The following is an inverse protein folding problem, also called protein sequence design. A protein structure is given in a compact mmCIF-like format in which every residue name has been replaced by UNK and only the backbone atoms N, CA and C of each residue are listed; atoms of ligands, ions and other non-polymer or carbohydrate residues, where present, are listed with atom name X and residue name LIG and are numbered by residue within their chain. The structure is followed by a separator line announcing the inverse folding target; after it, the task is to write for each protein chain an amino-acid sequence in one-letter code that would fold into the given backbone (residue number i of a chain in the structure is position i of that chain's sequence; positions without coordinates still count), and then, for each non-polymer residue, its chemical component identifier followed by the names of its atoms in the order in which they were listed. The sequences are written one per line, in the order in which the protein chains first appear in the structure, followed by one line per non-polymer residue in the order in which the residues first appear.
data_IF_671489478362
#
_entry.id   IF_671489478362
#
_cell.length_a   1.000
_cell.length_b   1.000
_cell.length_c   1.000
_cell.angle_alpha   90.00
_cell.angle_beta   90.00
_cell.angle_gamma   90.00
#
_symmetry.space_group_name_H-M   'P 1'
#
loop_
_entity.id
_entity.type
_entity.pdbx_description
1 polymer ?
#
# COMPACT_ATOMS: atom_id res chain seq x y z
N UNK A 1 1.92 -82.22 -10.52
CA UNK A 1 2.17 -81.93 -8.97
C UNK A 1 3.24 -81.16 -8.33
N UNK A 2 2.98 -80.33 -7.94
CA UNK A 2 2.23 -79.50 -7.44
C UNK A 2 3.00 -78.50 -6.15
N UNK A 3 2.95 -76.82 -6.14
CA UNK A 3 3.20 -76.01 -5.52
C UNK A 3 4.67 -75.52 -5.47
N UNK A 4 5.25 -74.55 -5.20
CA UNK A 4 4.53 -73.26 -4.76
C UNK A 4 5.60 -72.20 -5.25
N UNK A 5 4.55 -71.30 -5.17
CA UNK A 5 5.36 -69.92 -5.92
C UNK A 5 5.73 -69.04 -4.46
N UNK A 6 7.08 -68.44 -4.61
CA UNK A 6 7.08 -67.45 -3.82
C UNK A 6 7.65 -66.34 -4.82
N UNK A 7 6.75 -65.32 -4.52
CA UNK A 7 6.31 -64.14 -5.84
C UNK A 7 7.49 -63.06 -4.58
N UNK A 8 8.51 -62.58 -4.96
CA UNK A 8 9.39 -61.61 -4.16
C UNK A 8 8.63 -60.29 -4.67
N UNK A 9 7.47 -59.70 -4.15
CA UNK A 9 6.70 -58.54 -4.73
C UNK A 9 8.51 -57.02 -4.39
N UNK A 10 8.79 -56.56 -5.34
CA UNK A 10 9.60 -55.75 -5.17
C UNK A 10 8.67 -54.48 -5.59
N UNK A 11 8.32 -53.70 -4.62
CA UNK A 11 7.79 -52.62 -4.64
C UNK A 11 8.43 -51.22 -4.85
N UNK A 12 8.69 -51.50 -6.54
CA UNK A 12 8.97 -50.05 -7.09
C UNK A 12 8.19 -48.99 -6.67
N UNK A 13 8.07 -47.81 -5.89
CA UNK A 13 8.13 -46.93 -5.81
C UNK A 13 8.37 -46.02 -7.44
N UNK A 14 7.60 -46.17 -7.92
CA UNK A 14 7.53 -45.23 -9.43
C UNK A 14 7.08 -43.75 -8.62
N UNK A 15 8.42 -42.65 -8.31
CA UNK A 15 8.45 -41.68 -8.14
C UNK A 15 7.37 -40.55 -9.04
N UNK A 16 6.34 -40.33 -9.63
CA UNK A 16 6.31 -39.88 -10.29
C UNK A 16 6.62 -38.44 -10.39
N UNK A 17 7.35 -37.47 -11.98
CA UNK A 17 8.01 -36.44 -11.25
C UNK A 17 6.82 -35.36 -11.24
N UNK A 18 6.82 -34.88 -10.14
CA UNK A 18 5.98 -33.85 -9.72
C UNK A 18 6.20 -32.55 -11.40
N UNK A 19 5.88 -32.51 -12.42
CA UNK A 19 5.86 -31.28 -13.36
C UNK A 19 5.22 -30.41 -12.37
N UNK A 20 6.30 -29.90 -12.07
CA UNK A 20 6.46 -27.91 -12.31
C UNK A 20 5.12 -27.31 -13.42
N UNK A 21 4.58 -27.20 -13.52
CA UNK A 21 4.11 -26.47 -14.30
C UNK A 21 4.96 -25.08 -14.24
N UNK A 22 5.59 -25.13 -14.81
CA UNK A 22 6.98 -24.00 -15.00
C UNK A 22 5.75 -23.15 -15.90
N UNK A 23 5.76 -21.75 -14.81
CA UNK A 23 4.29 -21.00 -15.74
C UNK A 23 5.64 -19.98 -16.57
N UNK A 24 5.67 -19.95 -18.16
CA UNK A 24 5.99 -19.01 -19.02
C UNK A 24 6.29 -17.71 -18.52
N UNK A 25 7.67 -17.39 -18.39
CA UNK A 25 7.65 -15.63 -17.99
C UNK A 25 7.77 -15.55 -19.51
N UNK A 26 6.04 -15.05 -19.70
CA UNK A 26 6.22 -14.12 -21.49
C UNK A 26 7.12 -13.06 -21.58
N UNK A 27 8.04 -12.49 -21.42
CA UNK A 27 8.79 -11.64 -21.42
C UNK A 27 7.69 -10.26 -20.89
N UNK A 28 6.31 -10.52 -20.17
CA UNK A 28 5.86 -9.38 -20.02
C UNK A 28 5.65 -8.66 -19.03
N UNK A 29 5.45 -7.32 -18.70
CA UNK A 29 5.06 -6.62 -17.44
C UNK A 29 4.93 -7.37 -16.09
N UNK A 30 5.44 -7.71 -14.91
CA UNK A 30 5.10 -9.21 -14.26
C UNK A 30 3.85 -8.33 -13.65
N UNK A 31 3.64 -9.12 -12.12
CA UNK A 31 2.57 -9.12 -11.81
C UNK A 31 2.37 -7.25 -11.32
N UNK A 32 1.20 -6.98 -11.96
CA UNK A 32 0.52 -5.79 -11.71
C UNK A 32 -0.83 -5.45 -10.70
N UNK A 33 -0.34 -4.99 -9.69
CA UNK A 33 -1.31 -4.50 -8.84
C UNK A 33 -2.64 -3.37 -9.01
N UNK A 34 -3.84 -3.61 -8.47
CA UNK A 34 -4.86 -2.21 -8.24
C UNK A 34 -4.48 -1.89 -6.93
N UNK A 35 -4.44 -0.42 -7.10
CA UNK A 35 -4.80 0.29 -5.47
C UNK A 35 -5.77 1.49 -5.68
N UNK A 36 -6.63 1.31 -4.76
CA UNK A 36 -7.38 2.04 -4.57
C UNK A 36 -7.00 2.95 -3.44
N UNK A 37 -5.88 4.52 -3.77
CA UNK A 37 -5.73 5.26 -2.92
C UNK A 37 -7.00 6.11 -2.30
N UNK A 38 -7.70 5.56 -1.40
CA UNK A 38 -9.15 6.56 -0.75
C UNK A 38 -8.43 7.50 0.44
N UNK A 39 -9.26 8.97 0.07
CA UNK A 39 -9.04 9.56 1.60
C UNK A 39 -8.91 9.32 2.66
N UNK A 40 -9.48 8.32 3.34
CA UNK A 40 -9.80 7.61 4.42
C UNK A 40 -9.24 6.48 4.82
N UNK A 41 -9.54 5.04 3.82
CA UNK A 41 -9.02 4.23 3.59
C UNK A 41 -8.28 3.92 2.22
N UNK A 42 -7.27 2.95 1.82
CA UNK A 42 -6.84 2.42 0.97
C UNK A 42 -7.21 0.89 0.97
N UNK A 43 -7.18 0.41 -0.76
CA UNK A 43 -7.64 -0.70 -0.86
C UNK A 43 -6.18 -1.66 -1.79
N UNK A 44 -5.94 -2.84 -1.88
CA UNK A 44 -5.39 -3.30 -2.87
C UNK A 44 -5.73 -4.75 -3.52
N UNK A 45 -5.80 -5.29 -4.79
CA UNK A 45 -6.18 -5.94 -5.13
C UNK A 45 -5.23 -6.52 -6.31
N UNK A 46 -5.36 -7.47 -6.66
CA UNK A 46 -4.49 -8.56 -7.89
C UNK A 46 -5.80 -9.42 -9.10
N UNK A 47 -4.95 -9.59 -10.07
CA UNK A 47 -6.41 -10.36 -10.92
C UNK A 47 -5.10 -11.62 -10.83
N UNK A 48 -5.42 -12.67 -10.42
CA UNK A 48 -5.02 -13.71 -10.46
C UNK A 48 -6.06 -14.96 -10.49
N UNK A 49 -5.73 -16.05 -11.31
CA UNK A 49 -6.29 -17.44 -11.34
C UNK A 49 -7.76 -17.25 -12.00
N UNK A 50 -8.12 -16.36 -13.09
CA UNK A 50 -9.22 -15.59 -13.62
C UNK A 50 -10.08 -14.73 -12.68
N UNK A 51 -9.85 -14.71 -11.70
CA UNK A 51 -10.71 -13.21 -10.36
C UNK A 51 -10.07 -12.63 -9.90
N UNK A 52 -10.03 -11.76 -9.67
CA UNK A 52 -9.75 -10.46 -8.71
C UNK A 52 -10.14 -11.31 -7.09
N UNK A 53 -8.79 -10.73 -6.46
CA UNK A 53 -8.34 -10.78 -5.01
C UNK A 53 -8.23 -9.73 -4.10
N UNK A 54 -8.67 -9.52 -3.03
CA UNK A 54 -8.31 -8.29 -2.81
C UNK A 54 -7.95 -9.29 -1.43
N UNK A 55 -6.68 -8.27 -1.26
CA UNK A 55 -5.41 -8.69 -0.24
C UNK A 55 -5.62 -7.90 1.39
N UNK A 56 -5.75 -9.27 2.07
CA UNK A 56 -6.08 -8.57 3.40
C UNK A 56 -4.60 -8.22 3.91
N UNK A 57 -4.23 -6.58 4.64
CA UNK A 57 -3.54 -6.33 5.14
C UNK A 57 -3.33 -7.48 6.56
N UNK A 58 -1.80 -6.99 7.33
CA UNK A 58 -1.03 -7.47 8.73
C UNK A 58 -2.28 -7.79 9.77
N UNK A 59 -3.15 -7.06 9.75
CA UNK A 59 -4.43 -7.29 10.96
C UNK A 59 -5.50 -8.28 10.07
N UNK A 60 -5.54 -9.04 9.27
CA UNK A 60 -6.50 -9.16 8.22
C UNK A 60 -7.46 -8.52 7.32
N UNK A 61 -7.28 -6.76 7.54
CA UNK A 61 -8.09 -5.93 7.18
C UNK A 61 -8.38 -5.96 5.67
N UNK A 62 -9.77 -6.27 4.88
CA UNK A 62 -9.45 -5.84 3.05
C UNK A 62 -9.10 -4.11 2.74
N UNK A 63 -9.14 -3.59 3.72
CA UNK A 63 -9.11 -2.04 3.39
C UNK A 63 -8.29 -1.32 4.75
N UNK A 64 -7.20 -0.51 4.30
CA UNK A 64 -6.17 -0.11 5.40
C UNK A 64 -6.66 1.47 5.57
N UNK A 65 -6.41 2.00 6.44
CA UNK A 65 -6.56 3.91 7.10
C UNK A 65 -5.58 4.28 6.27
N UNK A 66 -5.38 4.89 5.65
CA UNK A 66 -4.94 5.94 4.61
C UNK A 66 -4.10 7.18 6.08
N UNK A 67 -3.70 6.44 6.82
CA UNK A 67 -3.15 7.16 7.80
C UNK A 67 -1.60 6.97 7.57
N UNK A 68 -0.66 7.74 8.52
CA UNK A 68 0.58 7.85 8.72
C UNK A 68 1.10 8.68 9.89
N UNK A 69 1.59 8.37 10.48
CA UNK A 69 2.11 8.50 12.44
C UNK A 69 3.42 8.63 12.06
N UNK A 70 4.44 9.50 12.73
CA UNK A 70 5.91 10.14 12.89
C UNK A 70 6.50 9.75 14.31
N UNK A 71 7.07 8.67 14.51
CA UNK A 71 7.64 8.34 15.98
C UNK A 71 8.53 9.33 16.32
N UNK A 72 8.56 10.12 17.39
CA UNK A 72 10.22 10.49 17.95
C UNK A 72 11.12 9.90 17.72
N UNK A 73 11.37 8.53 17.54
CA UNK A 73 12.51 7.64 17.41
C UNK A 73 12.88 7.70 15.95
N UNK A 74 12.04 8.10 15.62
CA UNK A 74 12.31 8.07 13.73
C UNK A 74 11.36 7.06 12.96
N UNK A 75 10.81 6.19 13.70
CA UNK A 75 9.84 5.05 12.86
C UNK A 75 8.63 6.02 12.51
N UNK A 76 8.19 5.51 11.58
CA UNK A 76 6.78 5.86 11.01
C UNK A 76 5.96 4.33 11.21
N UNK A 77 5.17 4.56 11.62
CA UNK A 77 3.34 4.01 11.37
C UNK A 77 2.83 3.99 10.32
N UNK A 78 1.82 3.06 9.67
CA UNK A 78 1.34 3.50 8.38
C UNK A 78 -0.01 2.27 8.43
N UNK A 79 -1.54 2.82 8.30
CA UNK A 79 -2.42 2.18 8.48
C UNK A 79 -2.91 2.02 9.29
N UNK A 80 -3.43 0.61 10.17
CA UNK A 80 -4.23 0.51 11.34
C UNK A 80 -3.48 0.86 12.64
N UNK A 81 -1.87 0.91 12.59
CA UNK A 81 -1.07 1.20 13.63
C UNK A 81 -1.23 3.10 13.94
N UNK A 82 -0.72 3.52 12.41
CA UNK A 82 -0.70 5.00 12.88
C UNK A 82 -2.39 5.65 12.88
N UNK A 83 -3.52 5.01 12.72
CA UNK A 83 -4.90 5.26 13.14
C UNK A 83 -5.13 4.97 14.56
N UNK A 84 -4.46 4.19 15.13
CA UNK A 84 -5.15 3.49 16.78
C UNK A 84 -4.36 4.64 17.57
N UNK A 85 -3.15 5.34 17.21
CA UNK A 85 -2.42 6.24 18.07
C UNK A 85 -3.01 7.76 17.69
N UNK A 86 -3.59 7.73 16.62
CA UNK A 86 -3.87 9.36 16.53
C UNK A 86 -4.33 10.19 17.37
N UNK A 87 -5.04 9.37 18.32
CA UNK A 87 -5.52 10.36 20.14
C UNK A 87 -4.63 10.61 20.31
N UNK A 88 -2.98 9.58 20.66
CA UNK A 88 -2.12 10.16 21.67
C UNK A 88 -0.86 10.76 21.09
N UNK A 89 -0.94 11.24 19.67
CA UNK A 89 -0.16 11.36 18.80
C UNK A 89 -0.75 12.74 17.71
N UNK A 90 -1.63 13.41 18.01
CA UNK A 90 -2.11 13.86 17.60
C UNK A 90 -1.65 14.75 16.09
N UNK A 91 -1.03 15.49 16.83
CA UNK A 91 0.10 16.60 15.61
C UNK A 91 0.93 15.78 14.93
N UNK A 92 1.29 14.52 14.76
CA UNK A 92 2.73 13.99 14.14
C UNK A 92 1.56 12.60 13.50
N UNK A 93 0.20 12.60 13.36
CA UNK A 93 -0.81 11.22 12.81
C UNK A 93 -1.04 12.42 11.81
N UNK A 94 -1.10 11.82 10.26
CA UNK A 94 -1.06 12.37 9.19
C UNK A 94 -2.45 11.50 8.32
N UNK A 95 -3.68 12.58 7.83
CA UNK A 95 -4.68 11.63 7.52
C UNK A 95 -5.31 12.60 6.53
N UNK A 96 -6.43 12.25 5.60
CA UNK A 96 -7.09 12.80 4.52
C UNK A 96 -5.61 13.73 3.80
N UNK A 97 -4.62 13.46 3.53
CA UNK A 97 -3.62 13.69 2.66
C UNK A 97 -4.11 14.12 1.31
N UNK A 98 -5.11 13.26 0.56
CA UNK A 98 -5.67 13.37 -0.35
C UNK A 98 -6.29 14.46 -0.86
N UNK A 99 -6.87 14.93 -0.30
CA UNK A 99 -6.95 16.66 -0.10
C UNK A 99 -6.52 17.56 -0.36
N UNK A 100 -5.10 17.52 0.06
CA UNK A 100 -4.28 18.05 -0.70
C UNK A 100 -3.72 18.64 -1.40
N UNK A 101 -3.05 16.84 -1.98
CA UNK A 101 -2.35 16.67 -3.30
C UNK A 101 -2.93 17.31 -4.61
N UNK A 102 -1.97 17.97 -5.36
CA UNK A 102 -1.97 18.76 -6.55
C UNK A 102 -2.46 20.11 -6.46
N UNK A 103 -2.63 20.31 -5.21
CA UNK A 103 -3.10 22.27 -4.49
C UNK A 103 -2.68 23.24 -4.15
N UNK A 104 -3.01 24.10 -4.49
CA UNK A 104 -2.11 25.23 -3.88
C UNK A 104 -2.54 25.50 -2.34
N UNK A 105 -1.34 25.81 -1.50
CA UNK A 105 -1.42 26.50 -0.65
C UNK A 105 -2.73 27.03 -0.03
N UNK A 106 -2.35 28.12 -1.06
CA UNK A 106 -3.83 29.51 -1.06
C UNK A 106 -5.15 28.65 -1.73
N UNK A 107 -5.07 27.72 -2.02
CA UNK A 107 -6.84 27.63 -1.73
C UNK A 107 -7.61 26.90 -1.26
N UNK A 108 -8.91 27.81 -1.24
CA UNK A 108 -9.90 27.98 0.11
C UNK A 108 -10.33 26.43 0.66
N UNK A 109 -10.01 25.67 -0.25
CA UNK A 109 -10.39 24.47 0.17
C UNK A 109 -9.14 23.93 1.18
N UNK A 110 -7.69 24.12 0.98
CA UNK A 110 -7.02 23.94 1.84
C UNK A 110 -6.67 24.70 3.01
N UNK A 111 -7.36 25.51 3.07
CA UNK A 111 -7.12 26.56 4.03
C UNK A 111 -8.65 26.30 5.08
N UNK A 112 -9.83 25.83 4.36
CA UNK A 112 -10.70 25.24 4.84
C UNK A 112 -9.75 23.93 5.63
N UNK A 113 -9.36 23.07 5.07
CA UNK A 113 -9.07 21.84 5.74
C UNK A 113 -8.08 22.00 6.79
N UNK A 114 -7.28 23.05 6.58
CA UNK A 114 -6.24 23.09 7.70
C UNK A 114 -7.16 23.47 9.30
N UNK A 115 -7.66 24.12 9.10
CA UNK A 115 -8.97 24.51 10.34
C UNK A 115 -9.15 23.18 11.14
N UNK A 116 -9.53 22.04 10.46
CA UNK A 116 -10.06 20.95 10.94
C UNK A 116 -9.20 19.58 11.08
N UNK A 117 -7.89 19.66 10.67
CA UNK A 117 -6.77 18.69 11.08
C UNK A 117 -5.91 18.96 11.89
N UNK A 118 -5.44 18.09 13.16
CA UNK A 118 -4.75 18.95 14.27
C UNK A 118 -3.35 18.89 13.88
N UNK A 119 -2.73 18.34 12.40
CA UNK A 119 -1.49 18.34 12.08
C UNK A 119 -1.37 19.76 11.67
N UNK A 120 0.16 20.63 10.98
CA UNK A 120 0.19 21.35 10.86
C UNK A 120 0.31 21.20 9.16
N UNK A 121 -0.47 22.52 8.42
CA UNK A 121 -0.19 22.27 7.09
C UNK A 121 0.49 23.65 7.33
N UNK A 122 1.71 23.89 6.41
CA UNK A 122 2.66 25.04 5.99
C UNK A 122 2.84 25.44 4.61
N UNK A 123 3.25 26.66 4.03
CA UNK A 123 3.48 26.59 2.76
C UNK A 123 4.50 26.85 2.08
N UNK A 124 5.27 26.35 1.28
CA UNK A 124 6.68 26.06 0.71
C UNK A 124 6.21 26.41 -0.93
N UNK A 125 6.49 27.75 -1.26
CA UNK A 125 6.81 28.06 -2.40
C UNK A 125 5.28 27.98 -3.01
N UNK A 126 4.03 28.59 -2.14
CA UNK A 126 2.51 28.34 -1.83
C UNK A 126 2.26 26.73 -2.41
N UNK A 127 2.79 25.60 -2.61
CA UNK A 127 2.84 24.27 -2.14
C UNK A 127 2.39 23.52 -0.85
N UNK A 128 1.35 23.46 -0.79
CA UNK A 128 1.16 23.06 0.93
C UNK A 128 1.74 21.61 1.14
N UNK A 129 2.58 22.07 2.51
CA UNK A 129 3.41 20.39 2.83
C UNK A 129 2.80 20.58 4.61
N UNK A 130 3.01 18.82 4.26
CA UNK A 130 2.24 18.54 6.02
C UNK A 130 3.79 19.07 6.78
N UNK A 131 4.02 19.62 8.23
CA UNK A 131 4.77 19.67 8.98
C UNK A 131 4.34 18.60 9.71
N UNK A 132 5.75 18.07 10.67
CA UNK A 132 5.26 17.31 11.98
C UNK A 132 6.40 17.62 12.99
N UNK A 133 6.66 17.33 13.73
CA UNK A 133 7.87 16.75 14.60
C UNK A 133 8.39 15.89 15.23
N UNK A 134 9.43 15.41 14.98
CA UNK A 134 10.15 14.11 15.32
C UNK A 134 11.33 14.46 15.63
N UNK A 135 11.67 13.60 17.36
CA UNK A 135 13.33 13.85 17.41
C UNK A 135 13.17 14.81 17.79
N UNK A 136 12.80 16.17 18.44
CA UNK A 136 12.66 17.54 18.66
C UNK A 136 13.12 18.22 17.42
N UNK A 137 13.14 17.73 15.59
CA UNK A 137 13.08 18.43 14.34
C UNK A 137 12.07 18.57 13.51
N UNK A 138 11.48 19.64 12.83
CA UNK A 138 10.61 20.06 12.17
C UNK A 138 11.08 19.67 10.66
N UNK A 139 10.23 18.33 10.65
CA UNK A 139 10.16 18.26 9.30
C UNK A 139 8.76 17.87 8.37
N UNK A 140 8.75 18.37 7.16
CA UNK A 140 8.39 18.90 5.85
C UNK A 140 7.89 17.60 5.07
N UNK A 141 6.96 17.38 4.78
CA UNK A 141 6.64 16.58 4.02
C UNK A 141 5.69 16.95 3.04
N UNK A 142 5.75 16.94 1.61
CA UNK A 142 4.51 16.99 0.76
C UNK A 142 3.44 15.99 0.04
N UNK A 143 1.96 16.25 0.17
CA UNK A 143 0.90 15.42 0.12
C UNK A 143 0.98 14.40 -0.87
N UNK A 144 2.26 14.16 -1.69
CA UNK A 144 2.40 12.97 -2.63
C UNK A 144 3.72 12.56 -1.85
N UNK A 145 4.63 12.27 -0.84
CA UNK A 145 5.53 11.68 -0.21
C UNK A 145 4.76 10.95 1.10
N UNK A 146 3.75 11.56 1.65
CA UNK A 146 2.69 10.99 2.63
C UNK A 146 2.22 9.90 1.79
N UNK A 147 1.53 10.28 0.53
CA UNK A 147 0.44 9.30 0.10
C UNK A 147 1.62 8.14 -0.28
N UNK A 148 2.41 8.61 -0.83
CA UNK A 148 4.47 7.41 -1.29
C UNK A 148 3.98 6.36 -0.43
N UNK A 149 4.07 7.26 0.63
CA UNK A 149 4.44 5.94 2.17
C UNK A 149 2.60 5.02 2.21
N UNK A 150 1.41 5.58 1.99
CA UNK A 150 0.64 4.88 2.16
C UNK A 150 0.59 3.79 0.97
N UNK A 151 1.20 4.13 -0.32
CA UNK A 151 0.99 2.89 -1.49
C UNK A 151 2.24 2.07 -1.13
N UNK A 152 3.45 2.74 -0.61
CA UNK A 152 4.24 2.04 -0.04
C UNK A 152 3.56 0.63 0.82
N UNK A 153 2.94 1.05 1.66
CA UNK A 153 2.05 -0.25 2.62
C UNK A 153 1.28 -1.01 1.52
N UNK A 154 0.78 -0.09 0.87
CA UNK A 154 -0.37 -1.46 -0.09
C UNK A 154 1.01 -1.73 -0.80
N UNK A 155 1.66 -1.89 -1.54
CA UNK A 155 2.79 -2.65 -1.87
C UNK A 155 2.94 -4.17 -0.99
N UNK A 156 3.97 -3.00 -0.12
CA UNK A 156 4.25 -4.54 1.03
C UNK A 156 3.33 -5.70 1.46
N UNK A 157 2.25 -5.20 1.48
CA UNK A 157 0.87 -6.02 1.79
C UNK A 157 0.86 -6.95 0.54
N UNK A 158 0.90 -6.52 -0.70
CA UNK A 158 0.89 -7.28 -1.78
C UNK A 158 1.88 -8.15 -2.15
N UNK A 159 3.28 -7.77 -1.83
CA UNK A 159 4.41 -8.41 -1.97
C UNK A 159 4.48 -9.57 -0.87
N UNK A 160 3.95 -9.39 0.49
CA UNK A 160 4.08 -10.80 1.32
C UNK A 160 2.77 -11.34 1.03
N UNK A 161 1.70 -10.98 0.03
CA UNK A 161 0.56 -11.93 -0.30
C UNK A 161 1.06 -12.84 -1.34
N UNK A 162 1.87 -12.37 -2.67
CA UNK A 162 2.55 -12.50 -3.62
C UNK A 162 3.84 -13.40 -3.46
N UNK A 163 4.71 -13.34 -2.42
CA UNK A 163 5.93 -14.10 -2.48
C UNK A 163 6.67 -13.48 -3.09
N UNK A 164 6.37 -12.20 -3.94
CA UNK A 164 7.55 -11.69 -5.14
C UNK A 164 7.17 -9.97 -5.29
N UNK A 165 8.30 -9.33 -5.32
CA UNK A 165 8.36 -7.90 -5.40
C UNK A 165 7.55 -7.76 -7.08
N UNK A 166 6.69 -6.58 -6.57
CA UNK A 166 5.74 -5.41 -7.53
C UNK A 166 6.27 -4.33 -8.07
N UNK A 167 6.63 -4.40 -9.35
CA UNK A 167 6.59 -3.33 -9.70
C UNK A 167 5.93 -2.34 -10.37
N UNK A 168 4.57 -3.09 -10.80
CA UNK A 168 3.79 -1.96 -11.54
C UNK A 168 2.15 -2.24 -11.08
N UNK A 169 1.55 -0.92 -11.15
CA UNK A 169 0.17 -0.63 -10.25
C UNK A 169 -0.70 0.04 -11.07
N UNK A 170 -1.83 0.07 -10.45
CA UNK A 170 -2.60 0.64 -11.49
C UNK A 170 -3.44 1.69 -10.15
N UNK A 171 -3.42 2.98 -9.92
CA UNK A 171 -3.66 3.58 -9.02
C UNK A 171 -5.00 4.79 -9.00
N UNK A 172 -5.93 4.59 -8.29
CA UNK A 172 -7.43 5.14 -8.95
C UNK A 172 -7.01 6.75 -8.66
N UNK A 173 -7.74 7.72 -8.73
CA UNK A 173 -7.97 9.23 -8.43
C UNK A 173 -9.78 9.34 -8.60
N UNK A 174 -9.99 10.32 -7.94
CA UNK A 174 -11.43 10.64 -8.29
C UNK A 174 -11.54 11.31 -10.35
N UNK A 175 -13.02 11.23 -10.34
CA UNK A 175 -13.10 11.44 -11.67
C UNK A 175 -13.03 13.40 -11.76
N UNK A 176 -12.86 13.91 -11.04
CA UNK A 176 -12.82 15.64 -10.96
C UNK A 176 -11.47 16.16 -10.56
N UNK A 177 -10.58 15.14 -10.47
CA UNK A 177 -9.46 15.10 -10.45
C UNK A 177 -8.84 15.68 -11.73
N UNK A 178 -7.95 16.84 -11.65
CA UNK A 178 -7.56 17.84 -12.52
C UNK A 178 -5.93 17.38 -12.87
N UNK A 179 -5.65 17.78 -13.78
CA UNK A 179 -4.47 17.20 -14.19
C UNK A 179 -3.06 17.34 -13.40
N UNK A 180 -2.71 18.41 -12.40
CA UNK A 180 -1.90 18.58 -11.20
C UNK A 180 -2.12 17.15 -10.29
N UNK A 181 -3.22 17.57 -9.98
CA UNK A 181 -3.55 16.44 -9.04
C UNK A 181 -3.63 14.44 -9.38
N UNK A 182 -4.01 14.44 -10.87
CA UNK A 182 -3.45 13.44 -11.54
C UNK A 182 -1.72 13.29 -11.59
N UNK A 183 -1.14 14.19 -11.71
CA UNK A 183 0.26 13.91 -12.09
C UNK A 183 0.95 13.95 -10.40
N UNK A 184 0.44 14.44 -9.87
CA UNK A 184 0.76 14.62 -8.10
C UNK A 184 0.50 13.14 -7.32
N UNK A 185 -0.50 12.54 -8.38
CA UNK A 185 -1.04 11.18 -7.47
C UNK A 185 -0.04 10.02 -8.53
N UNK A 186 0.57 10.37 -9.45
CA UNK A 186 1.32 9.56 -10.13
C UNK A 186 2.86 9.76 -9.36
N UNK A 187 3.50 10.88 -9.24
CA UNK A 187 4.60 10.99 -8.43
C UNK A 187 5.19 10.73 -7.48
#
# INVERSE_FOLDING_TARGET
MMFRKLAVAALTAMAMPFAALAQEDDGGIGTTIGIDLGTTYSCVGVFKNGRVEIIANDQGNRITPSYVAFMENGDRLVGDAAKNQATINPENTVFDVKRLIGRNYSDKSVQADKKLVPYKIVSDQNKPMVEVSQGGKDLKFAPEEVSAMILGKMKLTAETFLGDEVKHAVVTVPAYFNDAQRQATKD
#
